data_IF_597476963495
#
_entry.id   IF_597476963495
#
_cell.length_a   1.000
_cell.length_b   1.000
_cell.length_c   1.000
_cell.angle_alpha   90.00
_cell.angle_beta   90.00
_cell.angle_gamma   90.00
#
_symmetry.space_group_name_H-M   'P 1'
#
loop_
_entity.id
_entity.type
_entity.pdbx_description
1 polymer ?
#
# COMPACT_ATOMS: atom_id res chain seq x y z
N UNK A 1 20.34 43.10 5.46
CA UNK A 1 20.35 43.04 7.09
C UNK A 1 20.24 41.82 7.16
N UNK A 2 21.54 40.96 7.81
CA UNK A 2 20.89 39.95 8.62
C UNK A 2 20.49 40.03 9.96
N UNK A 3 19.41 39.61 10.22
CA UNK A 3 18.35 39.20 11.70
C UNK A 3 19.10 39.53 13.18
N UNK A 4 20.52 39.05 13.04
CA UNK A 4 21.31 39.32 14.21
C UNK A 4 22.38 40.75 14.16
N UNK A 5 22.33 41.69 13.57
CA UNK A 5 22.94 42.71 13.02
C UNK A 5 21.51 43.62 13.87
N UNK A 6 20.71 43.36 13.59
CA UNK A 6 19.69 44.42 14.19
C UNK A 6 18.92 43.52 15.72
N UNK A 7 18.67 42.68 15.81
CA UNK A 7 18.87 41.65 17.30
C UNK A 7 20.14 42.76 18.01
N UNK A 8 21.31 42.95 17.78
CA UNK A 8 22.40 43.22 18.54
C UNK A 8 22.31 45.22 18.84
N UNK A 9 21.83 45.31 17.91
CA UNK A 9 21.27 47.16 17.93
C UNK A 9 20.61 47.23 19.23
N UNK A 10 19.62 46.45 18.49
CA UNK A 10 18.17 46.21 19.69
C UNK A 10 18.88 45.81 21.17
N UNK A 11 19.29 45.08 21.37
CA UNK A 11 20.39 44.89 22.89
C UNK A 11 20.87 45.64 23.10
N UNK A 12 21.87 46.64 22.55
CA UNK A 12 22.73 47.70 22.80
C UNK A 12 22.01 48.60 22.94
N UNK A 13 20.93 49.02 22.64
CA UNK A 13 19.77 50.32 23.17
C UNK A 13 19.27 49.85 24.64
N UNK A 14 18.74 48.75 24.55
CA UNK A 14 18.48 48.31 25.99
C UNK A 14 19.68 48.25 27.39
N UNK A 15 20.86 47.93 26.71
CA UNK A 15 21.88 48.12 27.80
C UNK A 15 22.45 49.94 27.87
N UNK A 16 21.94 50.61 27.14
CA UNK A 16 21.96 52.00 26.97
C UNK A 16 21.44 52.66 27.86
N UNK A 17 19.84 52.47 27.09
CA UNK A 17 18.63 53.40 27.77
C UNK A 17 19.03 54.30 27.03
N UNK A 18 18.04 55.10 26.51
CA UNK A 18 17.37 56.35 25.69
C UNK A 18 18.47 57.65 26.30
N UNK A 19 18.55 58.08 27.30
CA UNK A 19 19.45 59.03 27.73
C UNK A 19 20.83 59.08 27.57
N UNK A 20 21.45 57.96 27.36
CA UNK A 20 22.78 57.59 27.02
C UNK A 20 22.94 57.62 25.96
N UNK A 21 22.08 57.72 24.55
CA UNK A 21 22.28 57.67 23.55
C UNK A 21 22.52 58.46 22.61
N UNK A 22 22.25 60.02 23.11
CA UNK A 22 23.17 60.92 22.96
C UNK A 22 24.67 61.20 23.08
N UNK A 23 25.12 60.44 24.05
CA UNK A 23 26.94 60.13 23.43
C UNK A 23 27.06 58.91 22.53
N UNK A 24 26.32 58.76 21.74
CA UNK A 24 26.53 57.69 21.04
C UNK A 24 26.80 58.21 19.08
N UNK A 25 27.80 57.54 18.65
CA UNK A 25 28.02 57.97 16.95
C UNK A 25 28.35 56.76 16.55
N UNK A 26 27.31 56.42 15.65
CA UNK A 26 27.55 55.25 14.42
C UNK A 26 28.85 56.06 13.38
N UNK A 27 29.52 54.96 13.38
CA UNK A 27 30.91 54.58 12.61
C UNK A 27 31.21 53.61 11.34
N UNK A 28 30.86 54.22 9.93
CA UNK A 28 31.10 53.05 9.02
C UNK A 28 32.53 52.93 8.50
N UNK A 29 33.47 51.78 8.35
CA UNK A 29 34.70 51.63 7.95
C UNK A 29 34.71 50.82 6.83
N UNK A 30 35.54 50.52 5.80
CA UNK A 30 35.80 50.03 4.47
C UNK A 30 34.98 50.07 3.13
N UNK A 31 35.12 51.64 3.33
CA UNK A 31 34.90 52.76 1.36
C UNK A 31 35.35 52.54 0.63
N UNK A 32 36.65 52.03 1.37
CA UNK A 32 37.95 52.27 0.27
C UNK A 32 37.72 50.75 -1.33
N UNK A 33 36.60 50.33 -0.76
CA UNK A 33 36.45 48.94 -2.40
C UNK A 33 34.96 49.72 -2.91
N UNK A 34 33.85 50.83 -2.15
CA UNK A 34 32.90 50.84 -2.63
C UNK A 34 32.84 52.14 -3.49
N UNK A 35 32.22 52.36 -4.34
CA UNK A 35 31.54 53.46 -5.20
C UNK A 35 31.09 54.65 -4.39
N UNK A 36 31.78 55.90 -4.74
CA UNK A 36 30.79 56.95 -3.96
C UNK A 36 29.44 56.96 -3.64
N UNK A 37 28.36 56.77 -4.94
CA UNK A 37 27.38 56.80 -5.45
C UNK A 37 26.64 55.51 -4.38
N UNK A 38 26.99 54.14 -4.57
CA UNK A 38 26.74 52.85 -3.43
C UNK A 38 26.99 53.41 -2.11
N UNK A 39 28.12 54.10 -1.82
CA UNK A 39 28.56 54.42 -0.46
C UNK A 39 27.03 55.74 0.12
N UNK A 40 26.97 56.01 -0.55
CA UNK A 40 26.03 57.17 -0.14
C UNK A 40 24.25 56.52 -0.15
N UNK A 41 24.05 55.85 -1.30
CA UNK A 41 22.75 55.06 -0.86
C UNK A 41 22.75 54.51 0.14
N UNK A 42 23.68 53.67 0.39
CA UNK A 42 23.79 52.29 1.56
C UNK A 42 23.74 53.23 2.80
N UNK A 43 25.00 54.38 3.09
CA UNK A 43 24.31 55.45 4.00
C UNK A 43 22.85 56.11 4.11
N UNK A 44 22.55 56.38 3.54
CA UNK A 44 21.27 56.81 3.70
C UNK A 44 20.12 55.33 4.27
N UNK A 45 20.36 54.63 3.64
CA UNK A 45 19.41 53.54 3.81
C UNK A 45 19.62 53.07 5.04
N UNK A 46 20.53 52.74 5.44
CA UNK A 46 21.29 52.69 7.55
C UNK A 46 20.39 53.86 8.12
N UNK A 47 20.46 54.84 7.64
CA UNK A 47 20.50 56.37 8.73
C UNK A 47 18.44 56.00 8.65
N UNK A 48 18.36 55.89 6.93
CA UNK A 48 16.25 55.71 7.40
C UNK A 48 15.90 54.46 8.18
N UNK A 49 16.43 53.14 8.35
CA UNK A 49 15.57 52.07 7.95
C UNK A 49 16.11 51.46 9.58
N UNK A 50 17.39 51.92 9.83
CA UNK A 50 18.06 50.56 10.94
C UNK A 50 18.23 51.77 11.80
N UNK A 51 19.17 53.15 11.80
CA UNK A 51 19.38 53.95 12.96
C UNK A 51 18.61 55.06 13.02
N UNK A 52 17.27 55.05 12.68
CA UNK A 52 16.34 56.14 12.60
C UNK A 52 15.66 56.53 13.95
N UNK A 53 15.62 55.51 15.08
CA UNK A 53 14.89 55.32 15.67
C UNK A 53 15.53 55.81 16.83
N UNK A 54 17.26 55.46 17.36
CA UNK A 54 18.31 55.77 17.62
C UNK A 54 18.76 57.18 17.56
N UNK A 55 18.59 57.59 16.05
CA UNK A 55 19.54 59.16 15.85
C UNK A 55 18.28 59.79 16.55
N UNK A 56 16.96 59.84 16.22
CA UNK A 56 15.51 60.21 16.77
C UNK A 56 15.34 60.55 18.12
N UNK A 57 16.19 59.48 19.15
CA UNK A 57 16.83 59.75 20.51
C UNK A 57 18.10 60.41 20.58
N UNK A 58 18.66 60.76 19.53
CA UNK A 58 19.98 62.05 20.06
C UNK A 58 21.45 61.35 19.99
N UNK A 59 21.05 60.02 19.11
CA UNK A 59 22.43 59.67 18.23
C UNK A 59 23.12 60.49 17.29
N UNK A 60 24.10 60.79 17.11
CA UNK A 60 25.08 61.24 16.05
C UNK A 60 24.75 60.79 15.08
N UNK A 61 24.70 61.45 13.74
CA UNK A 61 24.29 60.92 12.77
C UNK A 61 25.61 60.16 12.01
N UNK A 62 25.40 59.04 11.29
CA UNK A 62 26.70 58.07 10.50
C UNK A 62 27.87 58.92 10.72
N UNK A 63 29.01 58.81 10.60
CA UNK A 63 30.12 58.63 9.88
C UNK A 63 30.94 57.92 9.48
N UNK A 64 31.69 58.51 7.74
CA UNK A 64 32.25 57.23 7.07
C UNK A 64 33.88 57.73 7.49
N UNK A 65 34.41 56.21 7.72
CA UNK A 65 36.21 56.16 8.50
C UNK A 65 36.99 55.20 7.48
N UNK A 66 37.44 56.46 6.38
CA UNK A 66 38.55 55.91 5.03
C UNK A 66 37.64 56.19 4.18
N UNK A 67 38.56 56.10 2.95
CA UNK A 67 38.28 56.73 1.76
C UNK A 67 39.13 57.34 0.79
N UNK A 68 39.35 57.14 -0.27
CA UNK A 68 40.70 57.60 -0.83
C UNK A 68 39.88 59.11 -1.38
N UNK A 69 38.94 60.02 -0.99
CA UNK A 69 38.35 61.70 -1.42
C UNK A 69 38.49 62.10 -0.33
N UNK A 70 38.92 61.64 1.00
CA UNK A 70 38.98 61.93 2.38
C UNK A 70 40.06 62.85 2.36
N UNK A 71 41.33 62.33 2.45
CA UNK A 71 42.44 62.66 2.73
C UNK A 71 43.34 63.88 1.53
N UNK A 72 42.56 64.08 0.37
CA UNK A 72 43.60 64.29 -0.63
C UNK A 72 42.90 66.14 -0.77
N UNK A 73 41.60 66.19 -0.28
CA UNK A 73 40.94 67.52 -0.16
C UNK A 73 40.69 68.30 0.80
N UNK A 74 42.16 68.48 1.63
CA UNK A 74 41.89 69.31 2.75
C UNK A 74 40.72 69.06 3.66
N UNK A 75 40.24 67.91 3.92
CA UNK A 75 38.89 67.99 4.72
C UNK A 75 39.45 67.66 6.01
N UNK A 76 38.94 68.11 7.14
CA UNK A 76 39.39 67.60 8.81
C UNK A 76 39.41 66.14 8.53
N UNK A 77 40.42 65.66 9.21
CA UNK A 77 40.64 64.43 9.40
C UNK A 77 39.29 63.77 9.81
N UNK A 78 39.04 62.30 9.41
CA UNK A 78 37.74 62.38 9.97
C UNK A 78 37.46 61.23 11.20
N UNK A 79 38.99 60.56 11.85
CA UNK A 79 39.45 60.42 13.43
C UNK A 79 39.36 61.53 14.19
N UNK A 80 40.28 62.65 13.72
CA UNK A 80 40.23 63.60 14.91
C UNK A 80 38.65 64.54 14.93
N UNK A 81 37.91 64.81 13.88
CA UNK A 81 36.34 65.02 14.30
C UNK A 81 35.35 64.08 14.76
N UNK A 82 35.95 62.88 15.03
CA UNK A 82 35.24 61.85 15.99
C UNK A 82 35.91 61.74 17.28
N UNK A 83 37.32 62.42 17.41
CA UNK A 83 37.82 62.59 18.41
C UNK A 83 36.98 64.08 18.92
N UNK A 84 37.41 64.69 18.44
CA UNK A 84 36.61 66.27 18.94
C UNK A 84 35.24 66.50 19.44
N UNK A 85 34.19 65.52 18.51
CA UNK A 85 32.77 65.23 19.27
C UNK A 85 32.80 64.80 20.34
N UNK A 86 33.77 63.29 20.78
CA UNK A 86 33.46 62.45 21.86
C UNK A 86 34.07 62.75 23.04
N UNK A 87 35.17 64.20 22.93
CA UNK A 87 35.49 64.71 23.56
C UNK A 87 34.18 65.88 24.05
N UNK A 88 33.23 66.22 23.48
CA UNK A 88 32.30 67.09 24.20
C UNK A 88 31.49 66.51 24.79
N UNK A 89 31.25 64.82 24.91
CA UNK A 89 30.04 64.19 24.98
C UNK A 89 30.59 64.64 26.92
N UNK A 90 28.88 64.62 27.60
CA UNK A 90 29.24 64.78 28.85
C UNK A 90 29.18 63.34 29.67
N UNK A 91 29.63 62.74 30.22
CA UNK A 91 29.31 61.55 31.06
C UNK A 91 28.02 60.99 31.18
N UNK A 92 27.32 59.98 31.23
CA UNK A 92 25.93 59.33 31.74
C UNK A 92 26.47 58.00 31.82
N UNK A 93 25.46 57.31 32.75
CA UNK A 93 24.88 56.14 33.56
C UNK A 93 24.71 55.57 32.62
N UNK A 94 25.15 54.61 31.45
CA UNK A 94 23.86 53.23 31.00
C UNK A 94 22.99 53.21 32.20
N UNK A 95 22.25 52.62 31.01
CA UNK A 95 20.76 51.83 31.65
C UNK A 95 20.70 51.10 32.90
N UNK A 96 21.68 49.82 32.55
CA UNK A 96 22.19 48.48 33.10
C UNK A 96 22.94 48.74 34.32
N UNK A 97 23.73 50.20 34.29
CA UNK A 97 24.45 50.32 35.23
C UNK A 97 24.00 51.08 36.24
N UNK A 98 23.13 51.73 35.71
CA UNK A 98 21.64 52.49 36.71
C UNK A 98 21.32 51.53 37.71
N UNK A 99 20.64 50.28 36.72
CA UNK A 99 19.60 49.35 37.53
C UNK A 99 20.33 48.61 38.36
N UNK A 100 21.57 48.18 38.18
CA UNK A 100 22.72 46.98 38.68
C UNK A 100 22.91 48.13 40.24
N UNK A 101 23.09 48.78 39.74
CA UNK A 101 23.59 50.19 41.42
C UNK A 101 22.43 50.19 42.40
N UNK A 102 21.18 50.18 41.43
CA UNK A 102 20.19 50.13 42.67
C UNK A 102 19.96 48.80 43.31
N UNK A 103 20.60 47.80 43.49
CA UNK A 103 19.94 46.33 43.80
C UNK A 103 19.54 45.54 42.90
N UNK A 104 19.12 45.79 41.74
CA UNK A 104 18.35 44.93 40.46
C UNK A 104 19.48 43.52 40.30
N UNK A 105 18.74 42.82 40.35
CA UNK A 105 19.07 41.30 39.73
C UNK A 105 19.78 41.83 38.35
N UNK A 106 20.55 40.78 37.68
CA UNK A 106 21.24 41.19 36.14
C UNK A 106 20.36 40.74 34.97
N UNK A 107 18.95 39.31 35.63
CA UNK A 107 18.36 38.64 35.16
C UNK A 107 16.99 39.90 34.96
N UNK A 108 17.03 40.71 36.20
CA UNK A 108 15.79 41.15 36.29
C UNK A 108 16.17 43.29 35.70
N UNK A 109 16.92 42.67 34.56
CA UNK A 109 17.60 44.39 34.19
C UNK A 109 16.52 44.26 32.70
N UNK A 110 15.88 45.47 31.79
CA UNK A 110 15.95 45.74 30.90
C UNK A 110 16.55 44.64 29.86
N UNK A 111 17.51 44.86 30.06
CA UNK A 111 17.93 44.17 28.79
C UNK A 111 18.55 42.27 29.02
N UNK A 112 18.10 42.13 30.49
CA UNK A 112 18.53 40.87 30.77
C UNK A 112 17.04 39.91 30.53
N UNK A 113 15.71 40.75 30.81
CA UNK A 113 14.53 40.38 30.82
C UNK A 113 14.25 40.57 28.80
N UNK A 114 14.62 41.44 28.00
CA UNK A 114 15.12 41.00 26.64
C UNK A 114 15.64 39.81 26.03
N UNK A 115 16.34 39.34 26.85
CA UNK A 115 17.51 38.47 26.43
C UNK A 115 16.50 37.06 26.70
N UNK A 116 15.68 36.76 28.17
CA UNK A 116 15.10 36.07 28.63
C UNK A 116 13.92 35.77 27.92
N UNK A 117 13.13 36.86 26.92
CA UNK A 117 12.11 36.73 26.48
C UNK A 117 12.31 36.13 24.85
N UNK A 118 13.74 36.69 24.70
CA UNK A 118 13.88 36.10 22.92
C UNK A 118 14.47 34.51 23.30
N UNK A 119 14.84 34.46 24.33
CA UNK A 119 15.25 32.57 24.80
C UNK A 119 14.06 32.23 24.89
N UNK A 120 13.38 32.71 25.29
CA UNK A 120 12.23 31.81 25.99
C UNK A 120 11.19 31.65 24.56
N UNK A 121 11.41 32.39 23.49
CA UNK A 121 10.21 32.52 22.12
C UNK A 121 11.29 31.30 21.63
N UNK A 122 12.40 31.49 21.05
CA UNK A 122 13.19 30.47 20.69
C UNK A 122 13.31 29.19 21.19
N UNK A 123 13.17 29.01 22.34
CA UNK A 123 12.97 27.55 23.00
C UNK A 123 11.55 26.82 22.49
N UNK A 124 10.30 27.76 22.69
CA UNK A 124 9.08 27.77 22.25
C UNK A 124 9.10 26.70 20.95
N UNK A 125 9.69 27.77 19.75
CA UNK A 125 10.12 27.73 18.34
C UNK A 125 10.61 26.27 18.39
N UNK A 126 11.42 25.90 18.75
CA UNK A 126 12.11 24.63 18.77
C UNK A 126 11.47 23.50 19.10
N UNK A 127 11.15 23.82 20.58
CA UNK A 127 9.82 22.90 21.15
C UNK A 127 8.44 22.35 19.95
N UNK A 128 7.81 23.48 19.01
CA UNK A 128 6.93 23.20 18.52
C UNK A 128 7.86 22.43 16.98
N UNK A 129 8.52 23.54 16.49
CA UNK A 129 9.34 22.26 15.27
C UNK A 129 9.54 20.94 15.50
N UNK A 130 9.81 20.57 17.17
CA UNK A 130 10.49 19.11 17.41
C UNK A 130 9.35 18.40 17.32
N UNK A 131 7.94 18.98 17.70
CA UNK A 131 6.86 18.19 18.27
C UNK A 131 5.94 18.06 17.18
N UNK A 132 6.42 18.90 15.99
CA UNK A 132 5.91 18.97 14.38
C UNK A 132 6.38 17.79 13.83
N UNK A 133 8.08 17.50 13.92
CA UNK A 133 8.74 16.79 13.50
C UNK A 133 8.27 14.88 14.08
N UNK A 134 8.11 15.27 15.45
CA UNK A 134 8.05 14.26 15.90
C UNK A 134 6.58 13.50 15.50
N UNK A 135 5.49 14.15 15.11
CA UNK A 135 3.81 14.13 14.46
C UNK A 135 4.25 13.55 13.11
N UNK A 136 5.75 14.01 12.40
CA UNK A 136 5.14 13.53 11.48
C UNK A 136 6.05 12.22 11.16
N UNK A 137 7.39 12.15 11.85
CA UNK A 137 7.49 10.46 12.18
C UNK A 137 6.18 8.94 12.60
N UNK A 138 5.74 9.74 13.36
CA UNK A 138 4.71 8.95 13.52
C UNK A 138 3.41 8.70 12.53
N UNK A 139 2.87 9.92 12.16
CA UNK A 139 2.31 9.90 10.78
C UNK A 139 2.96 8.60 9.92
N UNK A 140 4.26 8.55 9.41
CA UNK A 140 4.78 8.01 8.47
C UNK A 140 5.14 6.66 9.06
N UNK A 141 5.27 6.39 10.53
CA UNK A 141 5.01 5.06 10.56
C UNK A 141 3.83 4.27 10.76
N UNK A 142 2.95 5.21 10.71
CA UNK A 142 1.47 4.50 10.69
C UNK A 142 0.80 4.28 9.61
N UNK A 143 1.32 4.94 8.92
CA UNK A 143 1.34 5.19 7.19
C UNK A 143 2.24 3.90 6.50
N UNK A 144 3.25 3.43 6.89
CA UNK A 144 4.01 2.31 6.08
C UNK A 144 4.07 1.06 6.94
N UNK A 145 3.66 0.87 8.46
CA UNK A 145 2.58 -0.18 9.02
C UNK A 145 1.82 -0.59 8.32
N UNK A 146 0.61 0.19 8.23
CA UNK A 146 -0.48 -0.02 8.10
C UNK A 146 -0.59 -0.57 6.56
N UNK A 147 0.14 0.02 5.56
CA UNK A 147 0.51 -0.60 3.99
C UNK A 147 1.28 -1.80 4.08
N UNK A 148 1.92 -1.87 4.77
CA UNK A 148 2.74 -3.34 5.15
C UNK A 148 1.71 -4.57 5.32
N UNK A 149 1.06 -4.00 6.40
CA UNK A 149 -0.11 -5.25 6.96
C UNK A 149 -1.62 -4.98 5.97
N UNK A 150 -1.31 -4.31 5.79
CA UNK A 150 -2.60 -4.39 4.18
C UNK A 150 -2.42 -5.38 2.89
N UNK A 151 -0.58 -4.86 2.21
CA UNK A 151 -0.06 -5.80 1.85
C UNK A 151 -0.18 -7.69 2.06
N UNK A 152 0.10 -8.13 3.08
CA UNK A 152 -0.01 -9.23 3.83
C UNK A 152 -0.97 -9.54 3.71
N UNK A 153 -1.98 -8.95 4.17
CA UNK A 153 -3.45 -9.46 4.76
C UNK A 153 -4.02 -9.81 3.31
N UNK A 154 -3.44 -9.15 2.03
CA UNK A 154 -4.22 -9.28 0.66
C UNK A 154 -3.23 -10.61 -0.11
N UNK A 155 -2.15 -10.85 0.68
CA UNK A 155 -1.53 -11.98 0.10
C UNK A 155 -2.66 -12.70 0.77
N UNK A 156 -2.48 -13.33 1.77
CA UNK A 156 -3.18 -14.57 2.87
C UNK A 156 -4.83 -14.53 2.16
N UNK A 157 -5.37 -13.59 1.27
CA UNK A 157 -6.95 -13.66 0.91
C UNK A 157 -6.48 -14.49 -0.24
N UNK A 158 -5.08 -14.17 -0.95
CA UNK A 158 -5.27 -15.31 -2.35
C UNK A 158 -4.37 -16.47 -2.02
N UNK A 159 -3.95 -16.52 -1.02
CA UNK A 159 -3.40 -17.97 -0.91
C UNK A 159 -5.19 -18.60 -0.60
N UNK A 160 -5.52 -17.92 0.68
CA UNK A 160 -7.16 -18.71 0.90
C UNK A 160 -7.96 -18.85 -0.17
N UNK A 161 -8.01 -18.13 -1.80
CA UNK A 161 -8.73 -18.53 -2.47
C UNK A 161 -8.08 -19.83 -3.35
N UNK A 162 -6.66 -20.04 -3.82
CA UNK A 162 -6.28 -20.46 -3.97
C UNK A 162 -6.33 -22.24 -3.78
N UNK A 163 -6.07 -21.93 -2.38
CA UNK A 163 -6.39 -23.32 -1.00
C UNK A 163 -7.72 -23.93 -1.22
N UNK A 164 -8.50 -23.08 -1.86
CA UNK A 164 -10.39 -22.95 -1.63
C UNK A 164 -10.33 -23.64 -3.33
N UNK A 165 -10.21 -23.21 -4.15
CA UNK A 165 -10.25 -23.78 -5.21
C UNK A 165 -9.52 -25.19 -5.58
N UNK A 166 -8.39 -25.72 -4.99
CA UNK A 166 -7.48 -26.38 -4.92
C UNK A 166 -8.77 -27.66 -4.32
N UNK A 167 -9.11 -26.98 -2.95
CA UNK A 167 -10.54 -28.22 -2.22
C UNK A 167 -11.40 -28.29 -2.99
N UNK A 168 -11.85 -27.44 -3.61
CA UNK A 168 -13.16 -27.72 -4.77
C UNK A 168 -12.98 -28.54 -5.81
N UNK A 169 -11.47 -28.35 -6.48
CA UNK A 169 -11.12 -29.41 -7.51
C UNK A 169 -11.03 -30.82 -6.99
N UNK A 170 -10.25 -31.15 -5.71
CA UNK A 170 -10.25 -32.02 -5.09
C UNK A 170 -11.70 -33.35 -4.50
N UNK A 171 -12.37 -32.10 -4.09
CA UNK A 171 -14.07 -32.42 -3.80
C UNK A 171 -14.77 -33.19 -4.94
N UNK A 172 -14.27 -32.02 -6.53
CA UNK A 172 -15.18 -32.73 -7.61
C UNK A 172 -14.66 -33.81 -8.40
N UNK A 173 -13.15 -33.85 -8.04
CA UNK A 173 -12.41 -35.31 -8.32
C UNK A 173 -12.77 -36.50 -7.67
N UNK A 174 -12.55 -36.17 -6.20
CA UNK A 174 -13.29 -37.44 -5.38
C UNK A 174 -14.46 -38.12 -5.64
N UNK A 175 -15.42 -36.60 -6.00
CA UNK A 175 -16.79 -36.98 -6.21
C UNK A 175 -17.35 -37.98 -7.90
N UNK A 176 -15.88 -37.77 -8.73
CA UNK A 176 -16.23 -38.43 -9.68
C UNK A 176 -15.56 -40.02 -9.82
N UNK A 177 -14.43 -40.08 -8.35
CA UNK A 177 -14.48 -41.49 -8.59
C UNK A 177 -15.31 -41.81 -7.53
N UNK A 178 -15.84 -41.97 -6.35
CA UNK A 178 -17.14 -42.28 -6.11
C UNK A 178 -18.02 -42.58 -6.95
N UNK A 179 -18.57 -41.91 -7.72
CA UNK A 179 -19.47 -42.11 -9.22
C UNK A 179 -19.37 -43.60 -9.42
N UNK A 180 -18.28 -43.73 -9.95
CA UNK A 180 -17.78 -44.41 -10.77
C UNK A 180 -17.57 -45.92 -10.32
N UNK A 181 -17.12 -45.77 -8.84
CA UNK A 181 -17.23 -46.64 -8.28
C UNK A 181 -18.64 -47.43 -7.83
N UNK A 182 -19.06 -46.84 -7.51
CA UNK A 182 -20.52 -46.96 -7.35
C UNK A 182 -21.11 -48.02 -8.56
N UNK A 183 -21.08 -47.22 -9.66
CA UNK A 183 -21.52 -47.52 -11.17
C UNK A 183 -20.63 -49.08 -11.20
N UNK A 184 -19.47 -49.58 -10.70
CA UNK A 184 -18.93 -50.49 -11.27
C UNK A 184 -19.43 -51.51 -9.90
N UNK A 185 -20.00 -51.16 -8.70
CA UNK A 185 -20.08 -52.14 -7.93
C UNK A 185 -21.69 -52.45 -8.62
N UNK A 186 -22.48 -51.70 -8.68
CA UNK A 186 -23.83 -51.88 -9.82
C UNK A 186 -23.97 -52.75 -10.31
N UNK A 187 -22.73 -52.45 -11.64
CA UNK A 187 -22.79 -53.31 -12.67
C UNK A 187 -22.09 -54.77 -11.70
N UNK A 188 -21.39 -54.92 -10.95
CA UNK A 188 -20.95 -56.22 -10.63
C UNK A 188 -21.97 -57.15 -9.76
N UNK A 189 -22.64 -56.47 -8.80
CA UNK A 189 -24.22 -57.03 -8.40
C UNK A 189 -25.46 -57.13 -9.55
N UNK A 190 -25.37 -56.78 -10.34
CA UNK A 190 -26.16 -56.61 -11.91
C UNK A 190 -25.79 -58.10 -12.56
N UNK A 191 -24.86 -58.32 -12.80
CA UNK A 191 -23.78 -59.50 -13.12
C UNK A 191 -24.00 -60.65 -12.46
N UNK A 192 -24.06 -60.45 -10.96
CA UNK A 192 -24.51 -61.98 -9.87
C UNK A 192 -25.68 -62.28 -10.24
N UNK A 193 -26.36 -61.04 -10.12
CA UNK A 193 -27.97 -61.68 -10.28
C UNK A 193 -28.40 -62.24 -11.59
N UNK A 194 -27.94 -61.51 -12.56
CA UNK A 194 -27.78 -62.50 -13.83
C UNK A 194 -27.65 -63.78 -13.88
N UNK A 195 -25.80 -64.19 -13.44
CA UNK A 195 -25.72 -65.32 -13.17
C UNK A 195 -26.70 -66.73 -12.43
N UNK A 196 -27.51 -65.51 -11.28
CA UNK A 196 -27.87 -66.53 -9.84
C UNK A 196 -28.84 -66.53 -10.81
N UNK A 197 -29.98 -65.91 -12.02
CA UNK A 197 -30.68 -66.44 -12.74
C UNK A 197 -30.59 -67.55 -14.05
N UNK A 198 -29.89 -67.06 -14.31
CA UNK A 198 -29.38 -68.08 -15.25
C UNK A 198 -28.90 -69.18 -14.31
N UNK A 199 -28.69 -69.88 -13.14
CA UNK A 199 -28.23 -71.01 -12.58
C UNK A 199 -29.26 -71.34 -12.38
N UNK A 200 -29.80 -70.58 -12.04
CA UNK A 200 -31.60 -71.33 -11.75
C UNK A 200 -32.13 -71.56 -12.42
N UNK A 201 -32.10 -71.22 -13.80
CA UNK A 201 -33.09 -71.47 -14.87
C UNK A 201 -32.45 -72.74 -15.85
N UNK A 202 -31.25 -73.21 -15.51
CA UNK A 202 -30.69 -74.32 -15.72
C UNK A 202 -30.95 -75.20 -14.62
N UNK A 203 -31.00 -75.27 -13.72
CA UNK A 203 -31.24 -75.82 -12.74
C UNK A 203 -33.19 -76.53 -12.79
N UNK A 204 -33.73 -75.55 -13.09
CA UNK A 204 -34.93 -75.47 -13.58
C UNK A 204 -35.34 -76.01 -14.90
N UNK A 205 -34.43 -76.11 -15.68
CA UNK A 205 -34.36 -76.84 -17.00
C UNK A 205 -33.55 -78.00 -16.55
N UNK A 206 -32.96 -78.36 -16.06
CA UNK A 206 -32.06 -79.91 -15.76
C UNK A 206 -33.31 -80.18 -14.63
N UNK A 207 -33.97 -80.16 -13.90
CA UNK A 207 -34.99 -80.68 -12.68
C UNK A 207 -36.55 -80.94 -13.96
N UNK A 208 -36.53 -79.93 -14.95
CA UNK A 208 -37.51 -80.37 -15.77
C UNK A 208 -37.31 -82.03 -16.93
N UNK A 209 -35.81 -81.49 -17.45
CA UNK A 209 -35.52 -82.51 -18.20
C UNK A 209 -35.52 -84.08 -17.35
N UNK A 210 -34.74 -84.21 -16.09
CA UNK A 210 -34.65 -84.64 -15.21
C UNK A 210 -36.37 -85.71 -14.98
N UNK A 211 -37.06 -84.85 -14.62
CA UNK A 211 -38.87 -84.74 -14.81
C UNK A 211 -39.18 -85.53 -15.84
N UNK A 212 -38.90 -84.88 -16.89
CA UNK A 212 -39.19 -85.85 -18.20
C UNK A 212 -38.28 -86.91 -18.58
N UNK A 213 -37.41 -87.19 -17.99
CA UNK A 213 -36.41 -88.82 -18.61
C UNK A 213 -37.75 -89.63 -17.17
N UNK A 214 -37.71 -89.31 -16.25
CA UNK A 214 -38.82 -89.89 -15.00
C UNK A 214 -39.96 -90.36 -15.70
N UNK A 215 -40.62 -90.13 -16.38
CA UNK A 215 -41.69 -89.93 -17.26
C UNK A 215 -42.17 -90.18 -18.41
N UNK A 216 -40.58 -90.85 -18.75
CA UNK A 216 -40.60 -91.84 -19.97
C UNK A 216 -41.34 -91.11 -21.17
N UNK A 217 -40.74 -90.00 -21.55
CA UNK A 217 -40.67 -89.19 -22.86
C UNK A 217 -39.66 -88.80 -23.82
N UNK A 218 -39.02 -89.69 -24.26
CA UNK A 218 -37.89 -89.57 -25.37
C UNK A 218 -38.31 -88.17 -26.47
N UNK A 219 -37.28 -87.12 -26.19
CA UNK A 219 -37.63 -85.99 -27.11
C UNK A 219 -36.31 -86.01 -28.53
N UNK A 220 -36.14 -87.59 -29.29
CA UNK A 220 -35.77 -87.40 -30.58
C UNK A 220 -36.59 -87.90 -31.15
N UNK A 221 -37.53 -87.69 -32.23
CA UNK A 221 -38.50 -88.11 -33.30
C UNK A 221 -39.45 -88.75 -33.26
N UNK A 222 -40.63 -88.07 -32.93
CA UNK A 222 -41.67 -88.65 -33.41
C UNK A 222 -42.22 -87.70 -34.19
N UNK A 223 -42.53 -87.46 -35.91
CA UNK A 223 -43.50 -87.20 -36.82
C UNK A 223 -44.55 -88.05 -36.62
N UNK A 224 -46.06 -87.13 -36.57
CA UNK A 224 -46.74 -87.95 -37.37
C UNK A 224 -48.56 -88.35 -35.83
N UNK A 225 -48.86 -87.92 -35.97
CA UNK A 225 -50.51 -88.86 -35.94
C UNK A 225 -51.27 -89.02 -34.76
N UNK A 226 -52.93 -88.06 -34.97
CA UNK A 226 -53.67 -88.70 -34.35
C UNK A 226 -53.86 -88.54 -32.18
N UNK A 227 -54.86 -87.41 -31.91
CA UNK A 227 -56.21 -87.42 -31.80
C UNK A 227 -57.32 -88.01 -31.09
N UNK A 228 -57.49 -87.38 -30.00
CA UNK A 228 -58.51 -87.59 -28.80
C UNK A 228 -58.23 -87.33 -27.71
N UNK A 229 -58.63 -86.12 -27.33
CA UNK A 229 -59.65 -85.80 -26.55
C UNK A 229 -60.11 -86.35 -25.24
N UNK A 230 -59.97 -85.48 -24.18
CA UNK A 230 -60.83 -85.33 -23.05
C UNK A 230 -61.24 -83.65 -22.40
N UNK A 231 -62.30 -83.56 -23.15
CA UNK A 231 -62.98 -82.10 -22.96
C UNK A 231 -63.52 -82.08 -21.33
N UNK A 232 -63.51 -80.67 -20.66
CA UNK A 232 -64.58 -80.44 -19.74
C UNK A 232 -64.13 -79.09 -19.52
N UNK A 233 -64.68 -77.59 -20.75
CA UNK A 233 -65.54 -76.74 -20.71
C UNK A 233 -65.53 -75.82 -19.21
N UNK A 234 -65.77 -74.22 -18.61
CA UNK A 234 -66.02 -73.49 -20.33
C UNK A 234 -65.19 -72.13 -19.16
N UNK A 235 -64.93 -70.91 -19.91
CA UNK A 235 -65.79 -69.73 -20.17
C UNK A 235 -64.61 -69.00 -20.92
N UNK A 236 -64.55 -68.50 -22.20
CA UNK A 236 -64.43 -67.60 -23.20
C UNK A 236 -63.58 -67.06 -23.75
N UNK A 237 -63.42 -67.40 -25.41
CA UNK A 237 -63.59 -66.11 -26.17
C UNK A 237 -62.41 -65.19 -25.81
N UNK A 238 -61.79 -64.33 -27.10
CA UNK A 238 -61.65 -64.57 -28.17
C UNK A 238 -59.96 -64.70 -29.07
N UNK A 239 -59.68 -65.61 -30.29
CA UNK A 239 -59.20 -65.42 -31.13
C UNK A 239 -58.85 -64.75 -32.11
N UNK A 240 -58.21 -63.50 -32.80
CA UNK A 240 -58.42 -63.11 -34.15
C UNK A 240 -57.18 -63.04 -34.55
N UNK A 241 -56.77 -64.25 -35.01
CA UNK A 241 -55.87 -64.60 -36.43
C UNK A 241 -56.32 -63.90 -37.80
N UNK A 242 -55.64 -62.58 -38.23
CA UNK A 242 -55.48 -62.70 -39.68
C UNK A 242 -54.35 -63.14 -40.59
N UNK A 243 -54.54 -63.93 -41.77
CA UNK A 243 -53.30 -64.71 -42.28
C UNK A 243 -53.46 -63.98 -43.55
N UNK A 244 -52.09 -63.86 -44.15
CA UNK A 244 -52.06 -64.48 -45.81
C UNK A 244 -50.54 -63.86 -45.94
N UNK A 245 -50.00 -64.47 -46.25
CA UNK A 245 -49.47 -65.10 -47.81
C UNK A 245 -48.69 -64.11 -48.43
N UNK A 246 -47.38 -64.93 -49.03
CA UNK A 246 -46.77 -64.94 -49.99
C UNK A 246 -46.88 -63.44 -51.09
N UNK A 247 -45.49 -62.73 -51.51
CA UNK A 247 -45.10 -63.65 -52.78
C UNK A 247 -43.32 -62.06 -52.75
N UNK A 248 -42.59 -63.00 -53.64
CA UNK A 248 -41.04 -62.28 -54.29
C UNK A 248 -40.22 -61.37 -54.03
N UNK A 249 -39.53 -61.88 -53.97
CA UNK A 249 -38.10 -61.96 -55.05
C UNK A 249 -37.15 -60.93 -54.95
N UNK A 250 -36.34 -61.32 -55.28
CA UNK A 250 -34.47 -60.61 -55.60
C UNK A 250 -33.72 -60.51 -54.60
N UNK A 251 -32.91 -61.21 -54.21
CA UNK A 251 -30.92 -60.72 -55.78
C UNK A 251 -30.53 -59.98 -54.56
N UNK A 252 -29.36 -59.95 -53.97
CA UNK A 252 -27.70 -59.91 -54.58
C UNK A 252 -26.72 -59.52 -53.20
N UNK A 253 -25.99 -61.10 -53.16
CA UNK A 253 -24.49 -60.99 -53.12
C UNK A 253 -24.22 -59.87 -53.82
N UNK A 254 -22.43 -59.40 -53.72
CA UNK A 254 -21.64 -59.86 -52.80
C UNK A 254 -20.62 -59.23 -52.32
N UNK A 255 -19.48 -59.41 -51.84
CA UNK A 255 -18.50 -59.05 -52.18
C UNK A 255 -17.48 -57.66 -51.21
N UNK A 256 -16.49 -58.42 -50.45
CA UNK A 256 -15.11 -58.12 -50.27
C UNK A 256 -14.13 -56.82 -49.72
N UNK A 257 -13.21 -57.11 -48.84
CA UNK A 257 -11.77 -56.14 -48.49
C UNK A 257 -11.59 -55.05 -48.13
N UNK A 258 -10.88 -55.10 -46.64
CA UNK A 258 -9.46 -54.73 -46.77
C UNK A 258 -8.80 -55.28 -45.44
N UNK A 259 -8.33 -56.74 -44.98
CA UNK A 259 -6.70 -56.38 -45.65
C UNK A 259 -6.23 -55.14 -44.10
N UNK A 260 -5.11 -56.30 -43.38
CA UNK A 260 -4.33 -55.61 -42.40
C UNK A 260 -3.74 -56.16 -41.32
N UNK A 261 -3.07 -57.28 -41.72
CA UNK A 261 -2.04 -57.90 -41.03
C UNK A 261 -0.04 -57.52 -41.22
N UNK A 262 0.05 -56.87 -40.05
CA UNK A 262 1.88 -56.69 -39.77
C UNK A 262 1.99 -56.77 -37.96
N UNK A 263 2.45 -57.28 -37.59
CA UNK A 263 4.19 -57.69 -37.14
C UNK A 263 5.24 -56.75 -37.60
N UNK A 264 5.76 -56.09 -36.67
CA UNK A 264 7.02 -56.17 -36.58
C UNK A 264 7.64 -55.20 -35.50
N UNK A 265 8.38 -55.11 -34.56
CA UNK A 265 9.99 -54.80 -34.19
C UNK A 265 9.78 -53.15 -33.70
N UNK A 266 10.13 -52.67 -32.99
CA UNK A 266 11.10 -52.18 -32.22
C UNK A 266 11.25 -51.72 -30.87
N UNK A 267 11.95 -52.24 -29.92
CA UNK A 267 13.09 -51.69 -29.50
C UNK A 267 13.69 -52.24 -28.44
#
# INVERSE_FOLDING_TARGET
MTNTALKNLDMFHHLCGDQSLKNVMFLTTKWDKASTSFAQKHEEELTKNVWSGMIELGCSRPKRLGGVANYSSGIVDPISDVIARVLKFQPSWLLIQRQLGSGQHILDTTAGQKVDQDLSLEIKKTQDSFNSTLAQIEKSHEDTIRAALQDEADEYVRELAEAQEHKKASEASFEKVMKAEEERLMKMEEERRRKMEEERREKEQEEWNNKMYRYGIDATGAVLGAGGWMLFEGIGMQIQMAGSLLKDGGLFTPVKLFRGTKIQNCR
#
